data_IF_288477531973
#
_entry.id   IF_288477531973
#
_cell.length_a   1.000
_cell.length_b   1.000
_cell.length_c   1.000
_cell.angle_alpha   90.00
_cell.angle_beta   90.00
_cell.angle_gamma   90.00
#
_symmetry.space_group_name_H-M   'P 1'
#
loop_
_entity.id
_entity.type
_entity.pdbx_description
1 polymer ?
#
# COMPACT_ATOMS: atom_id res chain seq x y z
N UNK A 1 11.82 4.84 -12.86
CA UNK A 1 12.01 4.22 -11.80
C UNK A 1 12.54 3.17 -12.19
N UNK A 2 14.00 2.62 -11.39
CA UNK A 2 14.68 1.44 -11.38
C UNK A 2 13.82 0.56 -10.63
N UNK A 3 12.67 0.05 -10.84
CA UNK A 3 11.57 -1.29 -9.85
C UNK A 3 12.51 -2.35 -9.02
N UNK A 4 13.13 -2.27 -9.96
CA UNK A 4 13.79 -3.65 -9.35
C UNK A 4 14.89 -3.57 -8.17
N UNK A 5 15.29 -2.17 -7.98
CA UNK A 5 16.52 -1.77 -7.07
C UNK A 5 15.98 -0.77 -5.57
N UNK A 6 14.10 -1.09 -5.56
CA UNK A 6 13.81 -0.62 -4.49
C UNK A 6 13.75 -1.68 -3.87
N UNK A 7 13.94 -2.06 -2.62
CA UNK A 7 14.18 -3.32 -1.76
C UNK A 7 12.75 -3.60 -1.24
N UNK A 8 11.58 -2.54 -1.22
CA UNK A 8 10.66 -2.83 -0.89
C UNK A 8 9.54 -3.37 -1.71
N UNK A 9 9.77 -2.73 -3.07
CA UNK A 9 9.18 -3.55 -4.33
C UNK A 9 9.53 -4.81 -4.39
N UNK A 10 10.71 -5.29 -4.72
CA UNK A 10 11.41 -6.33 -4.44
C UNK A 10 11.10 -7.46 -3.56
N UNK A 11 10.65 -6.91 -2.00
CA UNK A 11 10.27 -7.85 -1.28
C UNK A 11 8.25 -8.12 -1.31
N UNK A 12 7.94 -7.36 -2.12
CA UNK A 12 6.47 -7.52 -2.07
C UNK A 12 6.76 -8.20 -3.36
N UNK A 13 7.35 -8.15 -4.54
CA UNK A 13 7.17 -8.96 -5.56
C UNK A 13 7.45 -10.59 -5.16
N UNK A 14 8.32 -10.61 -4.37
CA UNK A 14 8.74 -11.97 -3.67
C UNK A 14 7.60 -12.85 -3.07
N UNK A 15 7.02 -11.81 -2.15
CA UNK A 15 5.87 -12.22 -1.26
C UNK A 15 4.84 -12.73 -2.11
N UNK A 16 4.42 -11.52 -3.08
CA UNK A 16 3.36 -12.25 -4.04
C UNK A 16 3.54 -13.20 -4.93
N UNK A 17 4.91 -13.72 -5.26
CA UNK A 17 4.82 -14.74 -5.88
C UNK A 17 4.63 -16.02 -4.75
N UNK A 18 5.43 -15.62 -3.78
CA UNK A 18 5.26 -16.96 -2.61
C UNK A 18 3.55 -17.28 -2.38
N UNK A 19 2.78 -16.48 -2.22
CA UNK A 19 1.55 -16.52 -1.88
C UNK A 19 0.88 -17.32 -3.06
N UNK A 20 1.25 -16.65 -4.40
CA UNK A 20 0.66 -17.67 -5.60
C UNK A 20 0.85 -18.93 -5.55
N UNK A 21 2.05 -19.36 -5.35
CA UNK A 21 2.82 -20.65 -5.46
C UNK A 21 2.13 -21.70 -4.08
N UNK A 22 1.62 -21.41 -3.34
CA UNK A 22 1.47 -21.90 -1.99
C UNK A 22 0.00 -21.97 -1.92
N UNK A 23 -0.73 -20.93 -2.87
CA UNK A 23 -2.17 -21.21 -3.03
C UNK A 23 -3.20 -21.83 -4.21
N UNK A 24 -2.08 -22.21 -5.44
CA UNK A 24 -1.93 -22.94 -6.52
C UNK A 24 -1.49 -24.93 -6.11
N UNK A 25 -0.88 -24.56 -4.76
CA UNK A 25 -0.21 -25.96 -4.32
C UNK A 25 -1.49 -26.20 -3.43
N UNK A 26 -1.37 -25.56 -2.90
CA UNK A 26 -2.51 -26.16 -1.89
C UNK A 26 -3.87 -26.54 -2.09
N UNK A 27 -4.37 -25.55 -2.78
CA UNK A 27 -5.74 -25.68 -3.66
C UNK A 27 -5.49 -26.75 -4.99
N UNK A 28 -4.49 -27.16 -5.75
CA UNK A 28 -4.45 -28.49 -6.04
C UNK A 28 -4.61 -29.45 -4.99
N UNK A 29 -3.91 -29.79 -3.83
CA UNK A 29 -3.89 -30.73 -3.04
C UNK A 29 -5.07 -31.00 -2.70
N UNK A 30 -6.19 -30.11 -2.12
CA UNK A 30 -7.01 -30.07 -1.69
C UNK A 30 -8.13 -30.53 -2.60
N UNK A 31 -8.00 -30.33 -3.97
CA UNK A 31 -8.72 -30.76 -5.26
C UNK A 31 -8.56 -32.62 -5.47
N UNK A 32 -7.51 -32.85 -5.27
CA UNK A 32 -6.70 -34.04 -5.26
C UNK A 32 -7.33 -34.70 -4.29
N UNK A 33 -7.40 -34.82 -2.90
CA UNK A 33 -7.95 -35.55 -1.73
C UNK A 33 -9.18 -35.64 -1.97
N UNK A 34 -10.07 -34.37 -2.41
CA UNK A 34 -11.76 -34.24 -2.74
C UNK A 34 -11.84 -35.50 -3.61
N UNK A 35 -11.33 -35.84 -5.03
CA UNK A 35 -11.54 -36.50 -5.45
C UNK A 35 -10.89 -38.15 -5.49
N UNK A 36 -9.70 -38.03 -4.96
CA UNK A 36 -9.19 -39.10 -4.69
C UNK A 36 -9.50 -39.95 -3.73
N UNK A 37 -9.81 -39.39 -2.55
CA UNK A 37 -9.75 -39.58 -0.67
C UNK A 37 -10.88 -40.45 -0.57
N UNK A 38 -11.12 -41.46 0.25
CA UNK A 38 -12.65 -41.88 0.80
C UNK A 38 -12.36 -41.52 2.10
N UNK A 39 -13.38 -41.06 2.78
CA UNK A 39 -14.01 -40.46 4.10
C UNK A 39 -13.52 -41.99 4.72
N UNK A 40 -12.62 -42.08 5.87
CA UNK A 40 -12.34 -43.00 6.94
C UNK A 40 -12.55 -42.48 8.01
N UNK A 41 -12.91 -43.32 9.33
CA UNK A 41 -13.30 -42.30 10.45
C UNK A 41 -14.50 -42.51 11.46
N UNK A 42 -14.04 -42.23 12.68
CA UNK A 42 -15.36 -42.67 13.53
C UNK A 42 -16.31 -41.86 13.29
N UNK A 43 -17.33 -41.29 13.34
CA UNK A 43 -18.54 -40.80 13.15
C UNK A 43 -18.47 -40.07 15.05
N UNK A 44 -18.94 -38.55 14.62
CA UNK A 44 -19.26 -38.09 16.18
C UNK A 44 -20.48 -38.07 16.83
N UNK A 45 -21.03 -38.03 17.71
CA UNK A 45 -22.24 -37.81 18.38
C UNK A 45 -22.76 -39.58 18.47
N UNK A 46 -22.51 -40.69 18.52
CA UNK A 46 -22.28 -41.97 18.97
C UNK A 46 -23.10 -42.65 17.24
N UNK A 47 -22.68 -41.70 15.90
CA UNK A 47 -23.66 -42.24 14.89
C UNK A 47 -25.07 -41.48 14.41
N UNK A 48 -25.50 -40.08 15.46
CA UNK A 48 -26.10 -39.45 14.73
C UNK A 48 -25.95 -38.76 13.22
N UNK A 49 -27.35 -38.78 12.40
CA UNK A 49 -27.00 -38.50 11.43
C UNK A 49 -28.29 -36.95 11.05
N UNK A 50 -27.28 -36.29 10.38
CA UNK A 50 -28.59 -34.86 10.44
C UNK A 50 -28.70 -34.85 8.56
N UNK A 51 -29.76 -35.63 8.43
CA UNK A 51 -30.44 -35.68 7.15
C UNK A 51 -29.11 -36.71 5.94
N UNK A 52 -29.38 -37.69 6.87
CA UNK A 52 -28.43 -38.40 6.11
C UNK A 52 -26.60 -38.41 5.73
N UNK A 53 -26.45 -36.77 6.56
CA UNK A 53 -25.14 -36.59 6.68
C UNK A 53 -24.30 -36.72 8.32
N UNK A 54 -23.14 -37.57 8.24
CA UNK A 54 -22.78 -37.42 9.39
C UNK A 54 -21.45 -36.52 9.73
N UNK A 55 -20.72 -36.22 10.77
CA UNK A 55 -19.56 -35.71 11.16
C UNK A 55 -18.85 -36.27 11.80
N UNK A 56 -17.37 -36.57 10.76
CA UNK A 56 -15.98 -37.16 11.26
C UNK A 56 -15.54 -36.30 12.81
N UNK A 57 -15.16 -37.41 13.81
CA UNK A 57 -14.49 -37.07 14.95
C UNK A 57 -12.90 -36.65 14.53
N UNK A 58 -12.36 -36.22 13.69
CA UNK A 58 -11.21 -35.62 13.09
C UNK A 58 -10.45 -34.69 14.10
N UNK A 59 -9.25 -34.99 14.32
CA UNK A 59 -8.32 -33.97 15.10
C UNK A 59 -8.30 -32.90 13.87
N UNK A 60 -8.04 -31.98 14.74
CA UNK A 60 -7.88 -30.11 13.77
C UNK A 60 -6.40 -30.56 12.77
N UNK A 61 -5.91 -29.97 11.84
CA UNK A 61 -5.20 -29.94 11.32
C UNK A 61 -3.94 -29.30 12.17
N UNK A 62 -2.30 -29.84 12.28
CA UNK A 62 -1.36 -29.54 13.01
C UNK A 62 -0.83 -27.69 12.96
N UNK A 63 -1.34 -27.81 11.35
CA UNK A 63 -0.63 -26.61 10.37
C UNK A 63 -1.76 -25.67 10.43
N UNK A 64 -3.20 -25.92 11.37
CA UNK A 64 -4.05 -25.06 11.02
C UNK A 64 -3.99 -24.42 12.76
N UNK A 65 -3.61 -25.52 13.95
CA UNK A 65 -3.33 -24.89 14.70
C UNK A 65 -2.19 -24.04 15.12
N UNK A 66 -1.22 -24.58 14.46
CA UNK A 66 0.29 -23.58 14.23
C UNK A 66 -0.25 -22.38 13.76
N UNK A 67 -0.87 -22.43 12.86
CA UNK A 67 -1.39 -21.12 12.26
C UNK A 67 -2.32 -19.96 12.99
N UNK A 68 -2.82 -20.37 14.02
CA UNK A 68 -4.01 -19.73 14.60
C UNK A 68 -3.05 -19.13 15.81
N UNK A 69 -2.23 -20.04 16.28
CA UNK A 69 -1.11 -20.16 17.52
C UNK A 69 -0.20 -18.76 17.27
N UNK A 70 0.18 -18.81 15.91
CA UNK A 70 1.22 -17.58 15.49
C UNK A 70 0.49 -16.43 14.78
N UNK A 71 -0.55 -16.43 14.82
CA UNK A 71 -1.15 -15.21 14.74
C UNK A 71 -2.02 -14.58 16.02
N UNK A 72 -1.76 -15.08 16.84
CA UNK A 72 -2.32 -14.86 18.18
C UNK A 72 -0.46 -14.21 18.65
N UNK A 73 0.12 -15.19 18.81
CA UNK A 73 1.29 -14.62 19.28
C UNK A 73 1.95 -13.08 18.63
N UNK A 74 1.44 -12.80 17.28
CA UNK A 74 1.74 -11.75 16.52
C UNK A 74 1.00 -10.56 17.21
N UNK A 75 -0.20 -10.82 17.58
CA UNK A 75 -1.29 -9.89 17.67
C UNK A 75 -0.73 -9.24 19.22
N UNK A 76 -0.09 -10.34 20.08
CA UNK A 76 0.43 -9.62 21.34
C UNK A 76 1.90 -8.82 21.07
N UNK A 77 2.98 -9.14 20.40
CA UNK A 77 3.86 -8.65 19.84
C UNK A 77 3.64 -7.43 19.01
N UNK A 78 2.28 -7.42 18.56
CA UNK A 78 1.85 -6.04 17.50
C UNK A 78 1.60 -4.83 18.99
N UNK A 79 0.42 -5.38 19.62
CA UNK A 79 0.06 -4.54 20.92
C UNK A 79 0.70 -3.59 21.92
N UNK A 80 1.79 -4.77 22.03
CA UNK A 80 2.71 -4.32 23.14
C UNK A 80 3.72 -3.54 22.67
N UNK A 81 4.65 -4.52 21.63
CA UNK A 81 6.09 -3.93 21.55
C UNK A 81 6.08 -3.04 19.95
N UNK A 82 5.27 -3.64 19.18
CA UNK A 82 5.06 -3.05 17.18
C UNK A 82 4.75 -1.62 17.90
N UNK A 83 3.52 -1.29 17.72
CA UNK A 83 2.82 0.16 18.12
C UNK A 83 1.68 -0.04 19.34
N UNK A 84 3.01 -0.19 20.60
CA UNK A 84 2.14 0.56 21.83
C UNK A 84 1.37 1.34 22.11
N UNK A 85 -0.04 0.94 22.37
CA UNK A 85 -1.49 1.79 22.65
C UNK A 85 -0.48 2.86 23.16
N UNK A 86 0.16 3.01 24.39
CA UNK A 86 0.21 3.96 25.12
C UNK A 86 1.73 4.97 25.00
N UNK A 87 2.39 4.81 23.70
CA UNK A 87 3.68 5.70 23.38
C UNK A 87 3.12 5.88 21.96
N UNK A 88 2.86 5.45 21.34
CA UNK A 88 2.90 5.64 19.68
C UNK A 88 1.74 6.04 19.19
N UNK A 89 2.13 7.22 18.33
CA UNK A 89 0.98 8.16 17.52
C UNK A 89 1.96 8.44 16.41
N UNK A 90 0.70 8.36 15.59
CA UNK A 90 0.81 8.20 14.43
C UNK A 90 1.48 9.82 13.55
N UNK A 91 0.55 11.04 14.05
CA UNK A 91 0.91 12.13 13.79
C UNK A 91 2.56 12.41 14.72
N UNK A 92 2.76 12.11 15.52
CA UNK A 92 4.47 12.00 15.90
C UNK A 92 5.25 11.18 14.44
N UNK A 93 4.62 10.30 14.03
CA UNK A 93 5.45 9.20 13.30
C UNK A 93 5.85 10.27 12.01
N UNK A 94 4.42 10.74 11.62
CA UNK A 94 4.16 11.51 10.08
C UNK A 94 5.35 12.85 10.50
N UNK A 95 4.69 13.36 11.51
CA UNK A 95 5.75 15.00 11.79
C UNK A 95 7.41 14.72 11.78
N UNK A 96 7.69 13.26 12.16
CA UNK A 96 9.46 13.28 12.41
C UNK A 96 9.83 12.74 10.88
N UNK A 97 8.60 11.85 9.75
CA UNK A 97 9.04 12.01 8.59
C UNK A 97 9.36 12.64 8.12
N UNK A 98 8.30 13.45 8.19
CA UNK A 98 8.04 15.48 7.46
C UNK A 98 9.44 16.11 7.77
N UNK A 99 10.02 15.94 9.19
CA UNK A 99 10.90 16.75 9.36
C UNK A 99 11.98 16.25 8.86
N UNK A 100 12.67 14.68 8.60
CA UNK A 100 13.22 13.86 8.13
C UNK A 100 13.73 14.40 6.33
N UNK A 101 12.09 14.51 5.90
CA UNK A 101 12.11 14.78 4.65
C UNK A 101 12.80 15.95 4.14
N UNK A 102 12.12 16.89 4.82
CA UNK A 102 12.00 18.22 4.74
C UNK A 102 13.87 18.54 4.75
N UNK A 103 14.28 18.15 5.66
CA UNK A 103 15.67 18.24 5.66
C UNK A 103 16.75 18.02 4.68
N UNK A 104 16.08 16.50 4.13
CA UNK A 104 16.85 16.26 2.93
C UNK A 104 16.87 16.76 1.67
N UNK A 105 15.53 17.34 1.58
CA UNK A 105 14.62 17.91 0.21
C UNK A 105 15.85 19.16 0.32
N UNK A 106 15.55 19.72 1.46
CA UNK A 106 15.86 21.19 1.41
C UNK A 106 18.03 20.90 1.33
N UNK A 107 18.09 20.24 1.98
CA UNK A 107 19.84 19.90 1.34
C UNK A 107 20.18 19.63 0.14
N UNK A 108 19.53 19.08 -0.67
CA UNK A 108 19.60 18.57 -1.85
C UNK A 108 19.17 19.62 -2.87
N UNK A 109 18.42 20.72 -2.63
CA UNK A 109 17.43 21.64 -3.35
C UNK A 109 18.05 22.89 -3.08
N UNK A 110 18.94 23.12 -2.30
CA UNK A 110 19.68 24.76 -1.29
C UNK A 110 20.26 24.87 -2.41
N UNK A 111 20.70 24.51 -3.74
CA UNK A 111 21.22 25.30 -4.16
C UNK A 111 20.97 24.84 -6.06
N UNK A 112 19.64 25.28 -6.50
CA UNK A 112 19.18 25.09 -7.67
C UNK A 112 19.87 25.57 -8.74
N UNK A 113 20.28 25.45 -9.83
CA UNK A 113 20.27 25.93 -11.27
C UNK A 113 18.91 26.79 -11.90
N UNK A 114 18.70 27.58 -12.56
CA UNK A 114 18.13 28.10 -13.43
C UNK A 114 17.36 27.37 -13.89
N UNK A 115 17.82 26.14 -14.44
CA UNK A 115 16.86 24.99 -15.77
C UNK A 115 16.05 24.45 -14.39
N UNK A 116 16.81 24.19 -13.37
CA UNK A 116 16.33 22.98 -12.67
C UNK A 116 15.16 23.66 -11.26
N UNK A 117 15.46 24.72 -11.55
CA UNK A 117 14.04 25.81 -10.96
C UNK A 117 13.13 25.81 -11.92
N UNK A 118 12.90 25.51 -12.93
CA UNK A 118 12.06 25.66 -14.38
C UNK A 118 11.49 24.22 -14.37
N UNK A 119 12.38 22.99 -14.54
CA UNK A 119 11.59 21.91 -14.48
C UNK A 119 11.24 21.33 -13.19
N UNK A 120 11.71 21.63 -12.02
CA UNK A 120 11.07 21.88 -10.80
C UNK A 120 9.59 22.29 -10.71
N UNK A 121 9.59 23.94 -11.36
CA UNK A 121 8.24 24.44 -11.32
C UNK A 121 7.40 24.05 -12.48
N UNK A 122 7.70 23.35 -13.88
CA UNK A 122 7.17 22.69 -14.37
C UNK A 122 5.99 21.49 -13.82
N UNK A 123 6.94 20.70 -12.98
CA UNK A 123 6.38 19.57 -12.12
C UNK A 123 5.45 20.05 -11.80
N UNK A 124 5.37 21.41 -10.58
CA UNK A 124 4.80 21.91 -10.01
C UNK A 124 3.06 22.36 -10.68
N UNK A 125 3.63 22.75 -11.92
CA UNK A 125 2.47 23.16 -12.58
C UNK A 125 1.52 22.28 -13.19
N UNK A 126 2.17 21.26 -13.89
CA UNK A 126 1.50 19.91 -14.50
C UNK A 126 0.57 19.18 -13.21
N UNK A 127 0.96 19.21 -11.96
CA UNK A 127 0.38 18.07 -10.38
C UNK A 127 -1.00 19.58 -10.21
N UNK A 128 -0.73 20.65 -10.13
CA UNK A 128 -1.76 21.80 -9.06
C UNK A 128 -2.40 23.19 -9.91
N UNK A 129 -2.23 23.56 -11.43
CA UNK A 129 -2.41 24.39 -12.10
C UNK A 129 -2.91 23.56 -13.73
N UNK A 130 -2.60 22.53 -14.29
CA UNK A 130 -2.79 22.17 -15.48
C UNK A 130 -3.93 21.35 -16.29
N UNK A 131 -4.86 21.50 -14.77
CA UNK A 131 -6.04 21.03 -14.45
C UNK A 131 -7.16 21.73 -15.05
N UNK A 132 -6.68 23.09 -14.93
CA UNK A 132 -7.51 24.43 -15.11
C UNK A 132 -6.48 25.58 -15.93
N UNK A 133 -5.40 25.65 -16.00
CA UNK A 133 -4.57 26.19 -16.77
C UNK A 133 -4.50 25.63 -18.22
N UNK A 134 -4.67 24.11 -18.57
CA UNK A 134 -4.52 23.25 -19.69
C UNK A 134 -2.23 22.96 -19.77
N UNK A 135 -2.18 21.97 -20.08
CA UNK A 135 -0.96 21.52 -19.78
C UNK A 135 0.38 22.55 -20.79
N UNK A 136 -0.72 22.86 -21.28
CA UNK A 136 0.23 24.08 -22.10
C UNK A 136 0.54 25.80 -21.69
N UNK A 137 -0.24 25.64 -20.33
CA UNK A 137 0.04 27.03 -19.92
C UNK A 137 -1.66 27.68 -20.78
N UNK A 138 -1.75 27.42 -21.77
CA UNK A 138 -2.54 28.73 -22.41
C UNK A 138 -4.31 28.36 -22.47
N UNK A 139 -4.61 28.52 -21.25
CA UNK A 139 -5.89 28.43 -20.69
C UNK A 139 -7.25 27.50 -21.37
N UNK A 140 -7.81 27.70 -21.27
CA UNK A 140 -9.60 26.74 -21.91
C UNK A 140 -10.29 27.47 -22.39
N UNK A 141 -9.74 28.19 -23.37
CA UNK A 141 -10.97 28.82 -24.33
C UNK A 141 -12.24 29.19 -23.67
N UNK A 142 -11.42 30.43 -22.96
CA UNK A 142 -12.34 31.62 -22.24
C UNK A 142 -12.57 31.14 -20.61
N UNK A 143 -12.89 30.10 -20.36
CA UNK A 143 -12.69 29.08 -18.86
C UNK A 143 -11.24 29.85 -18.14
N UNK A 144 -10.28 29.34 -18.36
CA UNK A 144 -9.30 30.00 -17.86
C UNK A 144 -8.15 30.86 -18.54
N UNK A 145 -7.38 31.81 -17.96
CA UNK A 145 -6.56 32.52 -18.75
C UNK A 145 -5.38 32.29 -19.09
N UNK A 146 -5.07 32.55 -20.29
CA UNK A 146 -3.57 32.65 -21.28
C UNK A 146 -2.68 32.46 -20.21
N UNK A 147 -2.18 32.21 -19.70
CA UNK A 147 -0.67 32.47 -18.40
C UNK A 147 0.66 32.77 -19.54
N UNK A 148 1.14 32.05 -20.72
CA UNK A 148 1.95 32.11 -21.81
C UNK A 148 1.88 33.66 -22.17
N UNK A 149 1.19 34.33 -22.17
CA UNK A 149 0.66 35.90 -22.96
C UNK A 149 0.55 36.60 -21.45
N UNK A 150 0.40 36.17 -20.62
CA UNK A 150 -0.28 37.11 -18.85
C UNK A 150 0.66 37.38 -17.82
N UNK A 151 1.62 39.04 -17.63
CA UNK A 151 1.45 39.20 -16.39
C UNK A 151 2.60 39.58 -16.45
N UNK A 152 3.49 40.51 -15.14
CA UNK A 152 4.81 40.76 -14.73
C UNK A 152 4.59 40.09 -13.58
N UNK A 153 5.92 39.31 -13.04
CA UNK A 153 6.02 38.69 -12.27
C UNK A 153 5.38 38.89 -10.73
N UNK A 154 5.49 40.16 -10.55
CA UNK A 154 4.56 40.84 -9.27
C UNK A 154 3.34 40.47 -9.49
N UNK A 155 2.40 39.96 -10.32
CA UNK A 155 0.79 40.15 -10.39
C UNK A 155 0.86 38.27 -10.84
N UNK A 156 1.77 37.61 -11.29
CA UNK A 156 1.63 36.32 -10.87
C UNK A 156 1.99 35.64 -9.53
N UNK A 157 2.71 36.25 -8.80
CA UNK A 157 2.78 36.21 -7.37
C UNK A 157 1.55 36.48 -6.52
N UNK A 158 1.09 37.64 -6.67
CA UNK A 158 0.10 38.29 -6.17
C UNK A 158 -1.25 36.88 -6.42
N UNK A 159 -1.27 36.62 -7.76
CA UNK A 159 -2.59 35.53 -7.91
C UNK A 159 -1.94 34.44 -6.67
N UNK A 160 -1.01 33.69 -7.25
CA UNK A 160 -0.79 32.28 -6.47
C UNK A 160 -1.04 32.26 -4.94
N UNK A 161 -0.84 33.51 -4.79
CA UNK A 161 -0.44 33.88 -3.18
C UNK A 161 -2.14 33.73 -2.65
N UNK A 162 -2.73 34.47 -2.92
CA UNK A 162 -4.21 34.99 -2.78
C UNK A 162 -5.52 34.53 -3.36
N UNK A 163 -5.21 33.94 -4.49
CA UNK A 163 -6.12 33.58 -5.35
C UNK A 163 -6.67 34.84 -6.21
#
# INVERSE_FOLDING_TARGET
>A
MDFLNDHINVFGLIAALVILVLTIYESSSLIKEMRDSKSQGELMGNGHLFDGIGEFANNVPVGWIASFMCTIVWAFWYFFFGYPLNSFSQIGQYNEEVKAHNQKFEAKWKHLGQKELVDMGQGIFLVHCSQCHGITAEGLHGSAQNLVRWGKEEGIMDTIKHG
#
